data_IF_118611401669
#
_entry.id   IF_118611401669
#
_cell.length_a   1.000
_cell.length_b   1.000
_cell.length_c   1.000
_cell.angle_alpha   90.00
_cell.angle_beta   90.00
_cell.angle_gamma   90.00
#
_symmetry.space_group_name_H-M   'P 1'
#
loop_
_entity.id
_entity.type
_entity.pdbx_description
1 polymer ?
#
# COMPACT_ATOMS: atom_id res chain seq x y z
N UNK A 1 -35.53 29.49 -1.36
CA UNK A 1 -35.05 27.80 -1.37
C UNK A 1 -34.07 26.90 -1.87
N UNK A 2 -33.10 27.16 -1.64
CA UNK A 2 -31.69 26.14 -1.31
C UNK A 2 -32.19 24.66 -2.09
N UNK A 3 -31.32 23.86 -2.75
CA UNK A 3 -29.73 23.93 -2.68
C UNK A 3 -29.34 23.81 -4.00
N UNK A 4 -27.77 24.58 -4.32
CA UNK A 4 -27.61 24.58 -5.48
C UNK A 4 -26.19 22.81 -4.72
N UNK A 5 -26.51 21.69 -6.02
CA UNK A 5 -25.31 20.76 -5.52
C UNK A 5 -24.23 21.27 -6.37
N UNK A 6 -23.43 21.11 -5.14
CA UNK A 6 -21.64 21.58 -5.48
C UNK A 6 -21.10 20.77 -5.58
N UNK A 7 -20.75 19.68 -6.92
CA UNK A 7 -19.99 18.61 -6.95
C UNK A 7 -18.95 18.74 -7.47
N UNK A 8 -18.09 18.91 -5.79
CA UNK A 8 -16.65 19.05 -5.66
C UNK A 8 -15.93 18.03 -6.26
N UNK A 9 -15.73 18.35 -7.57
CA UNK A 9 -14.45 18.00 -8.58
C UNK A 9 -13.16 17.94 -8.10
N UNK A 10 -12.70 17.44 -6.58
CA UNK A 10 -11.38 17.47 -6.61
C UNK A 10 -10.31 16.82 -7.38
N UNK A 11 -9.83 17.99 -8.42
CA UNK A 11 -8.90 16.65 -9.58
C UNK A 11 -7.47 17.09 -8.56
N UNK A 12 -7.37 16.30 -7.39
CA UNK A 12 -5.55 15.78 -6.83
C UNK A 12 -5.08 15.16 -8.52
N UNK A 13 -4.11 16.49 -8.70
CA UNK A 13 -3.21 16.13 -9.75
C UNK A 13 -2.38 15.62 -8.85
N UNK A 14 -2.31 13.57 -8.59
CA UNK A 14 -1.16 13.15 -8.05
C UNK A 14 -0.30 12.85 -9.32
N UNK A 15 0.98 13.79 -8.88
CA UNK A 15 2.45 13.32 -9.70
C UNK A 15 2.58 12.18 -8.94
N UNK A 16 2.49 11.16 -9.35
CA UNK A 16 3.45 9.54 -9.39
C UNK A 16 4.67 10.18 -9.95
N UNK A 17 5.73 10.16 -8.76
CA UNK A 17 6.83 9.71 -8.85
C UNK A 17 7.19 8.28 -9.03
N UNK A 18 7.65 7.56 -10.02
CA UNK A 18 7.58 6.45 -9.84
C UNK A 18 8.80 5.79 -10.48
N UNK A 19 9.49 5.83 -9.14
CA UNK A 19 11.12 5.57 -9.46
C UNK A 19 11.01 3.62 -9.53
N UNK A 20 11.80 3.12 -10.49
CA UNK A 20 11.50 1.51 -9.78
C UNK A 20 12.51 1.49 -8.74
N UNK A 21 12.55 0.99 -7.90
CA UNK A 21 12.55 0.76 -6.36
C UNK A 21 13.02 -0.46 -5.96
N UNK A 22 13.91 -1.26 -6.16
CA UNK A 22 14.50 -2.39 -5.74
C UNK A 22 14.50 -3.72 -7.06
N UNK A 23 15.96 -4.05 -7.51
CA UNK A 23 16.16 -5.18 -7.66
C UNK A 23 16.36 -6.29 -6.79
N UNK A 24 15.54 -6.84 -5.80
CA UNK A 24 16.72 -7.56 -5.40
C UNK A 24 15.55 -9.15 -6.00
N UNK A 25 16.82 -10.03 -5.88
CA UNK A 25 16.62 -11.24 -6.78
C UNK A 25 15.30 -11.25 -8.17
N UNK A 26 15.69 -10.42 -8.72
CA UNK A 26 14.93 -10.14 -9.95
C UNK A 26 13.01 -10.05 -9.70
N UNK A 27 12.76 -9.13 -8.54
CA UNK A 27 11.45 -8.48 -8.17
C UNK A 27 11.16 -7.29 -8.42
N UNK A 28 10.54 -7.11 -9.17
CA UNK A 28 9.97 -5.61 -9.13
C UNK A 28 8.42 -5.27 -8.77
N UNK A 29 8.19 -4.35 -8.31
CA UNK A 29 6.43 -4.01 -7.60
C UNK A 29 6.80 -2.57 -8.50
N UNK A 30 5.34 -2.48 -9.65
CA UNK A 30 4.78 -1.60 -10.20
C UNK A 30 3.38 -0.94 -9.25
N UNK A 31 3.31 0.09 -8.94
CA UNK A 31 2.37 0.43 -8.47
C UNK A 31 1.36 1.48 -9.57
N UNK A 32 0.12 0.76 -9.54
CA UNK A 32 -0.77 1.30 -10.68
C UNK A 32 -1.91 2.19 -10.65
N UNK A 33 -2.25 2.46 -9.15
CA UNK A 33 -3.48 3.41 -8.89
C UNK A 33 -3.03 3.23 -7.06
N UNK A 34 -3.21 4.55 -6.82
CA UNK A 34 -3.45 4.92 -5.41
C UNK A 34 -4.62 5.27 -5.07
N UNK A 35 -5.69 5.30 -4.07
CA UNK A 35 -7.02 5.24 -3.70
C UNK A 35 -6.85 5.80 -2.43
N UNK A 36 -7.41 6.96 -2.13
CA UNK A 36 -8.23 6.92 -0.36
C UNK A 36 -9.56 7.14 -0.47
N UNK A 37 -9.66 5.59 0.97
CA UNK A 37 -11.04 5.19 1.51
C UNK A 37 -11.26 5.96 2.46
N UNK A 38 -12.62 5.84 2.38
CA UNK A 38 -13.15 6.33 3.44
C UNK A 38 -13.25 5.16 4.98
N UNK A 39 -13.77 4.01 4.38
CA UNK A 39 -13.80 2.80 5.45
C UNK A 39 -13.13 1.33 4.72
N UNK A 40 -12.56 0.20 5.50
CA UNK A 40 -12.62 -0.77 5.12
C UNK A 40 -13.14 -1.61 6.16
N UNK A 41 -13.48 -3.30 5.50
CA UNK A 41 -13.38 -4.22 6.41
C UNK A 41 -12.84 -5.24 5.84
N UNK A 42 -11.89 -5.73 5.96
CA UNK A 42 -11.36 -6.71 5.90
C UNK A 42 -11.93 -8.37 5.66
N UNK A 43 -11.33 -9.00 5.31
CA UNK A 43 -11.93 -10.38 4.87
C UNK A 43 -11.69 -10.96 6.31
N UNK A 44 -10.91 -11.08 7.17
CA UNK A 44 -10.74 -11.24 8.92
C UNK A 44 -11.15 -10.14 9.61
N UNK A 45 -12.47 -10.40 10.60
CA UNK A 45 -12.73 -9.52 11.05
C UNK A 45 -12.09 -8.35 11.95
N UNK A 46 -10.19 -8.34 12.15
CA UNK A 46 -9.62 -8.09 12.66
C UNK A 46 -8.35 -7.17 11.74
N UNK A 47 -9.19 -6.74 10.71
CA UNK A 47 -9.37 -5.18 10.09
C UNK A 47 -10.43 -4.59 10.01
N UNK A 48 -10.61 -2.94 10.39
CA UNK A 48 -11.27 -2.55 10.16
C UNK A 48 -10.63 -0.85 10.01
N UNK A 49 -11.32 -0.58 8.96
CA UNK A 49 -10.78 1.34 9.03
C UNK A 49 -11.63 2.16 9.10
N UNK A 50 -11.74 2.89 9.64
CA UNK A 50 -13.15 4.33 9.36
C UNK A 50 -12.45 5.50 9.45
N UNK A 51 -12.88 6.61 8.53
CA UNK A 51 -12.23 7.56 8.53
C UNK A 51 -11.90 8.22 9.65
N UNK A 52 -10.88 9.25 9.63
CA UNK A 52 -10.02 9.76 10.67
C UNK A 52 -9.52 11.07 10.60
N UNK A 53 -10.00 12.20 11.62
CA UNK A 53 -9.44 13.23 11.38
C UNK A 53 -7.62 13.87 11.53
N UNK A 54 -6.93 12.83 12.03
CA UNK A 54 -5.11 12.51 11.76
C UNK A 54 -5.07 12.14 10.60
N UNK A 55 -5.69 10.96 10.11
CA UNK A 55 -4.90 10.01 8.98
C UNK A 55 -6.15 9.32 8.22
N UNK A 56 -5.93 9.25 6.54
CA UNK A 56 -6.41 8.53 5.89
C UNK A 56 -5.82 7.73 5.42
N UNK A 57 -6.89 6.18 4.97
CA UNK A 57 -6.62 5.42 4.44
C UNK A 57 -6.33 5.15 3.09
N UNK A 58 -4.90 4.84 2.72
CA UNK A 58 -4.43 4.43 1.32
C UNK A 58 -4.81 2.99 0.94
N UNK A 59 -5.20 3.09 -0.23
CA UNK A 59 -5.10 1.65 -0.83
C UNK A 59 -4.04 1.58 -2.17
N UNK A 60 -2.79 0.41 -2.25
CA UNK A 60 -2.42 0.78 -3.44
C UNK A 60 -2.82 -0.52 -4.47
N UNK A 61 -2.64 -0.49 -5.44
CA UNK A 61 -2.83 -1.43 -6.74
C UNK A 61 -1.46 -2.01 -6.99
N UNK A 62 -0.93 -2.85 -6.69
CA UNK A 62 0.17 -3.52 -7.10
C UNK A 62 0.22 -4.41 -8.20
N UNK A 63 1.35 -4.61 -8.75
CA UNK A 63 1.69 -5.45 -9.99
C UNK A 63 2.78 -5.68 -9.15
N UNK A 64 3.17 -6.89 -8.94
CA UNK A 64 4.31 -7.96 -8.82
C UNK A 64 4.98 -8.31 -10.46
N UNK A 65 5.90 -8.44 -10.36
CA UNK A 65 6.57 -9.05 -11.43
C UNK A 65 7.81 -9.53 -11.21
N UNK A 66 7.52 -10.98 -11.38
CA UNK A 66 8.68 -11.98 -10.87
C UNK A 66 9.03 -13.25 -11.79
N UNK A 67 10.12 -13.92 -11.49
CA UNK A 67 10.41 -14.61 -12.91
C UNK A 67 9.92 -16.75 -11.79
N UNK A 68 9.96 -16.19 -10.72
CA UNK A 68 9.45 -17.35 -9.96
C UNK A 68 8.10 -17.24 -9.04
N UNK A 69 7.72 -17.89 -8.02
CA UNK A 69 7.00 -17.74 -7.23
C UNK A 69 7.78 -17.36 -6.35
N UNK A 70 6.56 -16.24 -5.75
CA UNK A 70 7.20 -15.46 -4.21
C UNK A 70 5.89 -15.46 -3.29
N UNK A 71 6.10 -15.57 -2.19
CA UNK A 71 5.58 -15.45 -0.93
C UNK A 71 5.80 -13.84 -0.68
N UNK A 72 4.63 -12.94 -0.71
CA UNK A 72 4.37 -11.28 -0.41
C UNK A 72 3.43 -11.42 1.30
N UNK A 73 4.37 -11.22 2.14
CA UNK A 73 4.34 -11.00 3.35
C UNK A 73 3.67 -9.46 3.57
N UNK A 74 2.42 -9.08 4.16
CA UNK A 74 2.18 -7.85 4.44
C UNK A 74 3.38 -6.76 4.93
N UNK A 75 4.11 -7.62 5.71
CA UNK A 75 5.04 -6.78 7.07
C UNK A 75 5.94 -6.87 6.04
N UNK A 76 6.55 -7.20 4.75
CA UNK A 76 8.01 -6.89 4.16
C UNK A 76 7.13 -5.82 3.08
N UNK A 77 6.09 -4.84 3.63
CA UNK A 77 5.91 -3.75 2.57
C UNK A 77 5.43 -2.43 3.53
N UNK A 78 6.47 -1.31 3.14
CA UNK A 78 6.18 0.22 4.06
C UNK A 78 6.09 1.35 3.07
N UNK A 79 5.51 2.09 3.29
CA UNK A 79 5.17 3.13 2.44
C UNK A 79 5.85 4.41 3.26
N UNK A 80 6.70 5.01 2.12
CA UNK A 80 7.02 6.58 2.62
C UNK A 80 6.39 7.25 2.25
N UNK A 81 5.68 8.85 2.93
CA UNK A 81 5.31 9.27 2.79
C UNK A 81 5.46 10.92 2.53
N UNK A 82 5.47 12.02 2.31
CA UNK A 82 5.69 13.53 2.69
C UNK A 82 4.77 13.93 2.89
N UNK A 83 5.22 14.45 4.52
CA UNK A 83 4.45 15.37 5.13
C UNK A 83 4.56 16.85 5.06
N UNK A 84 3.34 17.46 4.56
CA UNK A 84 3.50 18.50 3.66
C UNK A 84 3.44 20.17 5.53
N UNK A 85 3.26 19.07 6.23
CA UNK A 85 3.00 19.90 7.17
C UNK A 85 4.43 20.32 7.83
N UNK A 86 5.05 19.32 8.17
CA UNK A 86 6.41 18.81 8.80
C UNK A 86 7.70 19.41 7.75
N UNK A 87 7.27 19.53 6.45
CA UNK A 87 8.15 19.27 5.46
C UNK A 87 9.53 18.04 5.28
N UNK A 88 9.00 16.97 5.88
CA UNK A 88 9.68 15.68 6.16
C UNK A 88 9.12 14.35 5.64
N UNK A 89 9.67 13.30 5.27
CA UNK A 89 9.41 12.40 4.44
C UNK A 89 8.99 11.42 6.22
N UNK A 90 7.82 10.70 5.95
CA UNK A 90 7.55 9.65 7.12
C UNK A 90 7.04 8.10 6.24
N UNK A 91 7.30 7.28 7.22
CA UNK A 91 6.91 5.94 7.38
C UNK A 91 5.76 5.43 8.18
N UNK A 92 4.96 4.56 7.05
CA UNK A 92 3.77 3.48 7.68
C UNK A 92 4.08 2.04 7.62
N UNK A 93 3.50 1.32 8.13
CA UNK A 93 3.37 0.05 8.29
C UNK A 93 2.65 -0.44 6.86
N UNK A 94 2.67 -1.41 6.56
CA UNK A 94 1.27 -1.79 5.67
C UNK A 94 -0.05 -2.32 6.81
N UNK A 95 -0.86 -2.33 6.72
CA UNK A 95 -1.76 -2.92 7.76
C UNK A 95 -2.99 -4.08 7.19
N UNK A 96 -2.36 -4.08 6.10
CA UNK A 96 -3.61 -5.36 5.16
C UNK A 96 -2.65 -5.61 3.43
N UNK A 97 -3.48 -7.04 3.16
CA UNK A 97 -2.63 -7.17 1.87
C UNK A 97 -3.63 -7.84 1.78
N UNK A 98 -4.10 -7.92 0.58
CA UNK A 98 -5.33 -8.29 -0.39
C UNK A 98 -4.83 -9.91 -0.76
N UNK A 99 -5.61 -10.95 -1.20
CA UNK A 99 -5.45 -11.67 -2.35
C UNK A 99 -4.83 -11.21 -3.58
N UNK A 100 -4.20 -12.06 -4.16
CA UNK A 100 -3.61 -12.03 -5.30
C UNK A 100 -4.70 -12.91 -6.69
N UNK A 101 -4.68 -11.83 -7.49
CA UNK A 101 -6.08 -11.98 -8.13
C UNK A 101 -5.39 -11.86 -9.60
N UNK A 102 -6.61 -12.53 -11.15
CA UNK A 102 -5.08 -12.76 -12.13
C UNK A 102 -5.34 -11.43 -12.99
N UNK A 103 -6.42 -10.63 -13.02
CA UNK A 103 -6.79 -9.19 -13.60
C UNK A 103 -6.57 -8.33 -12.70
N UNK A 104 -6.53 -7.10 -13.60
CA UNK A 104 -6.55 -5.69 -12.69
C UNK A 104 -7.95 -5.29 -12.38
N UNK A 105 -9.24 -6.33 -12.34
CA UNK A 105 -10.75 -6.33 -11.97
C UNK A 105 -10.61 -6.22 -10.81
N UNK A 106 -10.84 -5.23 -9.94
CA UNK A 106 -11.04 -4.26 -8.92
C UNK A 106 -12.34 -5.23 -7.43
N UNK A 107 -13.31 -6.17 -8.25
CA UNK A 107 -14.45 -6.89 -7.79
C UNK A 107 -13.33 -8.32 -7.14
N UNK A 108 -12.24 -8.75 -7.61
CA UNK A 108 -11.88 -10.08 -7.48
C UNK A 108 -10.82 -9.80 -5.60
N UNK A 109 -10.84 -8.70 -5.51
CA UNK A 109 -10.16 -8.41 -3.82
C UNK A 109 -10.22 -8.64 -2.60
N UNK A 110 -9.88 -9.03 -1.73
CA UNK A 110 -10.09 -9.10 -0.26
C UNK A 110 -9.37 -8.70 0.30
N UNK A 111 -9.46 -7.76 1.05
CA UNK A 111 -8.25 -7.48 2.28
C UNK A 111 -7.80 -8.09 3.11
N UNK A 112 -6.76 -8.77 3.66
CA UNK A 112 -6.45 -9.33 4.72
C UNK A 112 -5.59 -8.26 5.72
N UNK A 113 -5.32 -8.66 7.28
CA UNK A 113 -5.01 -7.49 8.02
C UNK A 113 -3.41 -7.73 8.06
N UNK A 114 -2.73 -7.31 8.99
CA UNK A 114 -1.23 -6.91 9.10
C UNK A 114 -0.19 -8.02 8.72
N UNK A 115 -0.80 -9.37 9.06
CA UNK A 115 -0.33 -10.76 9.48
C UNK A 115 -0.24 -11.47 8.58
N UNK A 116 -0.88 -11.14 7.08
CA UNK A 116 -1.47 -11.74 6.04
C UNK A 116 0.12 -12.28 5.27
N UNK A 117 -0.19 -13.38 4.32
CA UNK A 117 0.84 -13.90 3.39
C UNK A 117 0.17 -14.79 2.45
N UNK A 118 0.48 -14.47 0.92
CA UNK A 118 -0.05 -14.81 -0.24
C UNK A 118 1.61 -15.12 -1.12
N UNK A 119 0.95 -15.98 -1.73
CA UNK A 119 2.23 -16.67 -3.05
C UNK A 119 2.05 -16.31 -4.20
N UNK A 120 2.53 -15.06 -4.81
CA UNK A 120 2.55 -14.74 -6.20
C UNK A 120 2.50 -15.92 -7.08
N UNK A 121 2.48 -16.14 -8.23
CA UNK A 121 2.51 -16.90 -9.05
C UNK A 121 3.73 -16.35 -10.24
N UNK A 122 4.18 -16.88 -10.45
CA UNK A 122 5.21 -16.54 -12.04
C UNK A 122 4.97 -15.50 -13.58
N UNK A 123 4.59 -14.56 -13.63
CA UNK A 123 4.23 -13.72 -14.64
C UNK A 123 3.10 -13.24 -14.05
N UNK A 124 3.02 -13.09 -13.12
CA UNK A 124 2.53 -11.83 -11.80
C UNK A 124 0.99 -11.36 -12.08
N UNK A 125 0.33 -11.15 -11.16
CA UNK A 125 -1.32 -11.09 -11.16
C UNK A 125 -1.34 -10.32 -9.36
N UNK A 126 -2.43 -9.67 -9.85
CA UNK A 126 -2.49 -7.99 -9.16
C UNK A 126 -2.72 -8.19 -7.90
N UNK A 127 -2.20 -7.62 -6.50
CA UNK A 127 -2.49 -7.47 -5.26
C UNK A 127 -2.92 -5.21 -4.83
N UNK A 128 -3.78 -5.71 -3.46
CA UNK A 128 -3.96 -4.11 -3.18
C UNK A 128 -3.02 -4.46 -1.96
N UNK A 129 -2.44 -3.30 -1.30
CA UNK A 129 -2.19 -2.82 -0.37
C UNK A 129 -2.29 -1.88 0.88
N UNK A 130 -3.25 -2.15 1.79
CA UNK A 130 -3.37 -0.91 2.29
C UNK A 130 -2.59 -0.67 4.10
N UNK A 131 -2.52 1.03 3.65
CA UNK A 131 -1.61 1.98 4.54
C UNK A 131 -2.57 3.10 5.35
N UNK A 132 -2.66 3.43 6.52
CA UNK A 132 -2.69 4.70 7.51
C UNK A 132 -1.66 5.45 7.12
N UNK A 133 -1.78 6.42 6.81
CA UNK A 133 -1.10 7.09 6.32
C UNK A 133 -1.75 9.14 7.05
N UNK A 134 -0.89 10.23 7.17
CA UNK A 134 -1.32 11.58 7.64
C UNK A 134 -2.39 12.05 6.72
N UNK A 135 -2.95 12.75 7.25
CA UNK A 135 -4.23 13.25 6.15
C UNK A 135 -3.28 14.68 5.09
N UNK A 136 -2.29 15.13 5.74
CA UNK A 136 -1.51 16.07 4.86
C UNK A 136 -0.77 15.45 3.76
N UNK A 137 -0.95 13.91 4.02
CA UNK A 137 0.59 13.59 3.30
C UNK A 137 -0.36 13.86 1.60
N UNK A 138 1.11 14.34 0.50
CA UNK A 138 0.39 14.54 -0.60
C UNK A 138 1.42 13.73 -2.04
N UNK A 139 2.82 13.01 -1.34
CA UNK A 139 3.48 11.69 -1.71
C UNK A 139 3.65 10.55 -1.26
N UNK A 140 3.88 9.89 -2.24
CA UNK A 140 3.73 8.75 -1.40
C UNK A 140 5.03 7.68 -2.48
N UNK A 141 5.54 6.46 -1.59
CA UNK A 141 6.67 6.16 -2.57
C UNK A 141 6.54 4.67 -1.63
N UNK A 142 5.98 3.20 -2.51
CA UNK A 142 5.96 2.19 -1.81
C UNK A 142 7.84 1.35 -2.10
N UNK A 143 8.19 1.07 -0.08
CA UNK A 143 9.11 0.58 0.11
C UNK A 143 8.87 -1.02 -0.05
N UNK A 144 9.71 -2.24 -1.05
CA UNK A 144 9.68 -3.55 -0.29
C UNK A 144 10.55 -3.88 -0.08
N UNK A 145 10.73 -4.91 1.23
CA UNK A 145 11.67 -5.67 2.16
C UNK A 145 13.10 -4.88 2.28
N UNK A 146 13.25 -4.34 2.88
CA UNK A 146 14.12 -3.95 3.32
C UNK A 146 15.19 -4.60 4.01
N UNK A 147 16.50 -5.15 3.57
CA UNK A 147 18.14 -5.96 3.74
C UNK A 147 17.49 -6.35 5.05
N UNK A 148 17.89 -7.61 5.72
CA UNK A 148 18.05 -8.71 6.53
C UNK A 148 18.91 -7.81 7.46
N UNK A 149 19.24 -7.66 8.69
CA UNK A 149 19.53 -6.72 9.58
C UNK A 149 20.74 -7.80 10.08
N UNK A 150 21.88 -7.69 9.08
CA UNK A 150 22.73 -9.42 9.08
C UNK A 150 23.42 -8.61 10.58
N UNK A 151 23.74 -9.46 11.47
CA UNK A 151 24.35 -9.85 12.42
C UNK A 151 24.43 -9.27 13.82
N UNK A 152 23.34 -9.13 14.71
CA UNK A 152 23.12 -8.77 15.92
C UNK A 152 23.94 -9.82 17.10
N UNK A 153 25.38 -9.68 16.90
CA UNK A 153 25.96 -10.52 18.39
C UNK A 153 25.68 -9.92 19.62
N UNK A 154 24.60 -10.59 20.33
CA UNK A 154 24.61 -10.28 21.75
C UNK A 154 25.77 -10.65 22.88
N UNK A 155 26.45 -9.71 22.94
CA UNK A 155 27.37 -10.15 24.03
C UNK A 155 27.03 -9.91 25.32
N UNK A 156 27.08 -10.62 26.61
CA UNK A 156 27.01 -10.28 28.28
C UNK A 156 27.75 -9.58 28.07
#
# INVERSE_FOLDING_TARGET
>A
MLTKLLICFLLVHNYFSIFPQNIENGITFEVLSAEVVERIEGANSNLTWEDNENYKAVILKVKANCEANLELYATDFLISYYNEKQKTWDRSTCQGISNIVSTEDDDQFFIVGEYAHFTAKKGTRYFKIFFGIENNANKINLLYAKSVIEDIVVKR
#
